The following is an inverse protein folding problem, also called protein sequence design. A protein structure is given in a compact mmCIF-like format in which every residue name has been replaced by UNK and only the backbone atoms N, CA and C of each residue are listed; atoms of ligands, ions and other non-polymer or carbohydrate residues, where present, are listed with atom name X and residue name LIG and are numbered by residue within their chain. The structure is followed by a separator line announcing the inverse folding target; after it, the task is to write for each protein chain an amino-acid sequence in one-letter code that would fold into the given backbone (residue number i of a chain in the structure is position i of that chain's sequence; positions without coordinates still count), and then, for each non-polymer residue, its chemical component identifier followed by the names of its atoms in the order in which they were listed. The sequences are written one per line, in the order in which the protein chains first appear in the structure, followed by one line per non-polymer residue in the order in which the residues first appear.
data_IF_843644879561
#
_entry.id   IF_843644879561
#
_cell.length_a   1.000
_cell.length_b   1.000
_cell.length_c   1.000
_cell.angle_alpha   90.00
_cell.angle_beta   90.00
_cell.angle_gamma   90.00
#
_symmetry.space_group_name_H-M   'P 1'
#
loop_
_entity.id
_entity.type
_entity.pdbx_description
1 polymer ?
#
# COMPACT_ATOMS: atom_id res chain seq x y z
N UNK A 1 -6.07 13.13 -24.54
CA UNK A 1 -5.25 12.68 -23.18
C UNK A 1 -4.84 11.78 -22.43
N UNK A 2 -5.82 10.57 -22.97
CA UNK A 2 -5.00 9.25 -22.74
C UNK A 2 -5.06 8.17 -23.96
N UNK A 3 -5.77 8.54 -24.80
CA UNK A 3 -6.23 7.84 -25.65
C UNK A 3 -7.23 6.58 -25.72
N UNK A 4 -6.50 5.37 -25.49
CA UNK A 4 -7.67 4.29 -25.63
C UNK A 4 -7.14 3.40 -24.31
N UNK A 5 -6.29 3.77 -23.23
CA UNK A 5 -5.81 3.92 -21.69
C UNK A 5 -6.99 3.40 -20.92
N UNK A 6 -7.58 2.55 -20.12
CA UNK A 6 -8.83 2.73 -19.40
C UNK A 6 -7.83 2.61 -17.87
N UNK A 7 -6.58 2.15 -17.77
CA UNK A 7 -6.23 2.57 -16.26
C UNK A 7 -6.16 3.84 -16.06
N UNK A 8 -6.70 3.57 -14.51
CA UNK A 8 -6.62 5.05 -13.70
C UNK A 8 -4.75 5.50 -13.49
N UNK A 9 -4.05 5.00 -13.22
CA UNK A 9 -2.95 5.51 -13.19
C UNK A 9 -2.14 5.38 -14.91
N UNK A 10 -1.71 6.64 -15.38
CA UNK A 10 -1.10 6.56 -16.53
C UNK A 10 0.05 7.30 -16.49
N UNK A 11 0.97 7.41 -17.54
CA UNK A 11 2.42 7.96 -17.29
C UNK A 11 1.82 9.58 -17.52
N UNK A 12 2.71 10.66 -17.35
CA UNK A 12 2.63 11.96 -18.02
C UNK A 12 3.19 11.89 -19.26
N UNK A 13 4.17 10.85 -19.52
CA UNK A 13 4.88 10.76 -20.54
C UNK A 13 4.39 10.35 -21.60
N UNK A 14 4.53 10.81 -22.99
CA UNK A 14 3.90 10.53 -24.37
C UNK A 14 4.68 9.10 -24.80
N UNK A 15 4.01 7.90 -25.30
CA UNK A 15 2.66 8.00 -25.17
C UNK A 15 1.64 7.80 -24.20
N UNK A 16 1.11 8.39 -23.76
CA UNK A 16 0.43 8.11 -22.50
C UNK A 16 -0.01 7.17 -21.84
N UNK A 17 0.77 6.24 -21.42
CA UNK A 17 0.34 4.45 -21.21
C UNK A 17 0.18 4.30 -19.78
N UNK A 18 -0.56 3.40 -19.54
CA UNK A 18 -0.46 2.85 -18.07
C UNK A 18 1.10 2.85 -17.30
N UNK A 19 0.60 3.22 -16.04
CA UNK A 19 2.11 2.87 -15.27
C UNK A 19 2.19 1.57 -14.50
N UNK A 20 3.06 1.11 -14.45
CA UNK A 20 3.44 -0.61 -13.52
C UNK A 20 3.06 -0.41 -12.46
N UNK A 21 3.13 -1.39 -11.78
CA UNK A 21 3.32 -1.88 -10.25
C UNK A 21 4.20 -1.02 -9.42
N UNK A 22 5.51 -1.39 -10.48
CA UNK A 22 7.11 -0.68 -10.03
C UNK A 22 7.08 0.43 -9.80
N UNK A 23 5.99 0.77 -10.62
CA UNK A 23 6.70 2.92 -10.90
C UNK A 23 5.59 3.20 -9.54
N UNK A 24 4.35 2.49 -8.90
CA UNK A 24 3.85 3.38 -8.29
C UNK A 24 4.66 2.71 -6.42
N UNK A 25 4.92 1.56 -6.63
CA UNK A 25 5.47 1.13 -5.39
C UNK A 25 7.11 2.19 -5.62
N UNK A 26 7.56 2.85 -6.57
CA UNK A 26 8.43 3.95 -6.60
C UNK A 26 7.81 4.73 -5.75
N UNK A 27 7.04 5.40 -6.60
CA UNK A 27 6.13 6.47 -5.57
C UNK A 27 5.71 6.62 -4.57
N UNK A 28 5.33 5.60 -3.71
CA UNK A 28 5.40 5.38 -2.50
C UNK A 28 6.38 5.19 -1.77
N UNK A 29 7.60 4.79 -2.15
CA UNK A 29 8.53 4.81 -1.12
C UNK A 29 9.50 6.21 -1.23
N UNK A 30 9.18 6.99 -2.25
CA UNK A 30 9.89 8.21 -2.45
C UNK A 30 9.31 8.86 -1.60
N UNK A 31 7.70 8.93 -1.35
CA UNK A 31 7.26 9.67 -0.32
C UNK A 31 7.19 9.37 1.16
N UNK A 32 7.31 7.96 1.37
CA UNK A 32 7.57 7.73 2.48
C UNK A 32 8.73 8.17 3.29
N UNK A 33 10.19 8.41 2.29
CA UNK A 33 11.61 9.25 2.14
C UNK A 33 10.88 10.75 2.48
N UNK A 34 10.12 11.42 1.47
CA UNK A 34 9.79 12.47 2.11
C UNK A 34 9.06 13.09 3.37
N UNK A 35 8.48 12.23 3.58
CA UNK A 35 8.21 12.20 4.92
C UNK A 35 8.90 11.76 5.87
N UNK A 36 10.51 11.60 5.66
CA UNK A 36 11.26 11.15 7.02
C UNK A 36 11.39 10.39 7.27
N UNK A 37 10.21 9.42 6.69
CA UNK A 37 10.37 7.75 7.03
C UNK A 37 11.44 6.62 6.66
N UNK A 38 12.38 6.48 7.45
CA UNK A 38 12.83 5.34 6.96
C UNK A 38 12.92 4.81 5.68
N UNK A 39 13.16 5.23 4.40
CA UNK A 39 12.56 3.59 3.37
C UNK A 39 13.70 2.60 3.23
N UNK A 40 14.50 2.68 3.74
CA UNK A 40 15.48 1.10 3.77
C UNK A 40 14.94 0.10 4.72
N UNK A 41 14.18 0.55 5.85
CA UNK A 41 13.27 -0.35 6.49
C UNK A 41 11.99 0.16 6.11
N UNK A 42 10.89 0.82 5.55
CA UNK A 42 9.58 0.77 5.19
C UNK A 42 9.48 0.88 3.88
N UNK A 43 8.84 0.23 3.06
CA UNK A 43 8.69 -0.24 2.03
C UNK A 43 7.06 0.08 1.31
N UNK A 44 6.84 0.30 0.08
CA UNK A 44 5.88 0.03 -0.57
C UNK A 44 4.34 -0.54 0.29
N UNK A 45 5.04 -1.94 0.71
CA UNK A 45 3.78 -2.97 1.36
C UNK A 45 3.66 -2.42 2.60
N UNK A 46 4.69 -1.54 3.34
CA UNK A 46 4.27 -1.60 5.06
C UNK A 46 3.47 -0.14 4.97
N UNK A 47 2.34 0.10 3.99
CA UNK A 47 1.85 1.05 3.86
C UNK A 47 0.26 0.28 4.32
N UNK A 48 0.22 -0.94 3.28
CA UNK A 48 -0.93 -1.99 3.87
C UNK A 48 -0.95 -2.64 4.94
N UNK A 49 0.35 -2.94 5.89
CA UNK A 49 0.35 -3.25 7.24
C UNK A 49 0.54 -2.37 8.01
N UNK A 50 0.55 -1.02 8.05
CA UNK A 50 0.37 0.28 8.50
C UNK A 50 -1.21 0.72 8.90
N UNK A 51 -1.90 0.94 7.38
CA UNK A 51 -3.30 0.96 7.37
C UNK A 51 -4.13 -0.09 8.40
N UNK A 52 -4.27 -1.68 8.00
CA UNK A 52 -4.74 -2.62 8.63
C UNK A 52 -4.27 -2.86 10.51
N UNK A 53 -3.04 -2.37 10.75
CA UNK A 53 -2.85 -2.26 12.34
C UNK A 53 -2.87 -0.81 12.88
N UNK A 54 -3.78 0.13 11.48
CA UNK A 54 -4.49 1.42 12.56
C UNK A 54 -5.93 0.91 12.51
N UNK A 55 -6.34 0.34 11.47
CA UNK A 55 -7.91 -0.36 11.58
C UNK A 55 -7.63 -1.12 12.85
N UNK A 56 -6.95 -2.81 13.44
CA UNK A 56 -7.18 -3.10 14.40
C UNK A 56 -7.05 -1.90 15.70
N UNK A 57 -5.98 -1.16 15.99
CA UNK A 57 -6.29 -0.30 16.96
C UNK A 57 -7.58 0.73 16.93
N UNK A 58 -7.99 0.72 15.88
CA UNK A 58 -9.14 1.57 15.84
C UNK A 58 -10.50 0.30 15.88
N UNK A 59 -10.22 -0.91 16.66
CA UNK A 59 -11.31 -2.04 17.23
C UNK A 59 -12.28 -1.67 15.47
N UNK A 60 -11.59 -1.82 14.81
CA UNK A 60 -12.36 -2.79 13.71
C UNK A 60 -12.48 -4.02 13.78
N UNK A 61 -12.97 -4.96 12.96
CA UNK A 61 -13.40 -6.63 13.60
C UNK A 61 -11.86 -6.78 12.73
N UNK A 62 -11.40 -8.00 13.53
CA UNK A 62 -10.74 -8.80 12.53
C UNK A 62 -11.32 -9.11 11.25
N UNK A 63 -12.57 -9.79 10.83
CA UNK A 63 -12.94 -9.89 9.60
C UNK A 63 -12.70 -9.05 8.93
N UNK A 64 -13.38 -7.88 9.35
CA UNK A 64 -13.28 -6.74 8.03
C UNK A 64 -12.30 -6.08 7.59
N UNK A 65 -11.24 -6.18 8.58
CA UNK A 65 -9.86 -6.43 8.31
C UNK A 65 -9.16 -6.97 7.06
N UNK A 66 -9.25 -8.27 7.29
CA UNK A 66 -8.84 -9.45 6.62
C UNK A 66 -9.52 -9.31 5.19
N UNK A 67 -10.93 -9.21 4.92
CA UNK A 67 -11.79 -8.56 4.06
C UNK A 67 -11.30 -7.44 3.17
N UNK A 68 -11.25 -6.39 4.11
CA UNK A 68 -10.80 -5.12 3.34
C UNK A 68 -9.14 -5.34 2.55
N UNK A 69 -8.49 -5.66 3.37
CA UNK A 69 -7.24 -6.20 2.99
C UNK A 69 -7.06 -7.37 1.74
N UNK A 70 -7.87 -8.04 1.76
CA UNK A 70 -7.99 -9.21 1.11
C UNK A 70 -7.09 -10.39 1.44
N UNK A 71 -6.95 -10.57 2.24
CA UNK A 71 -6.40 -11.88 2.87
C UNK A 71 -7.26 -12.48 3.77
N UNK A 72 -6.72 -14.05 3.39
CA UNK A 72 -7.26 -15.43 3.88
C UNK A 72 -7.47 -15.77 5.16
N UNK A 73 -6.34 -15.54 5.64
CA UNK A 73 -5.60 -15.52 6.56
C UNK A 73 -5.46 -15.02 8.00
N UNK A 74 -6.10 -15.21 8.90
CA UNK A 74 -5.34 -14.11 10.37
C UNK A 74 -3.77 -14.48 10.64
N UNK A 75 -3.55 -15.63 10.22
CA UNK A 75 -1.73 -15.68 10.85
C UNK A 75 -1.17 -14.96 9.97
N UNK A 76 -1.08 -14.67 8.70
CA UNK A 76 -0.44 -14.01 7.80
C UNK A 76 -0.52 -12.31 8.00
N UNK A 77 -1.93 -12.15 8.68
CA UNK A 77 -1.78 -10.05 9.03
C UNK A 77 -1.03 -10.50 10.20
N UNK A 78 -1.46 -11.36 11.12
CA UNK A 78 -1.05 -10.86 12.67
C UNK A 78 0.66 -11.11 12.32
N UNK A 79 1.73 -12.59 11.64
CA UNK A 79 2.51 -12.25 11.65
C UNK A 79 3.60 -11.55 10.92
N UNK A 80 2.85 -10.57 9.84
CA UNK A 80 3.87 -10.30 8.81
C UNK A 80 2.98 -8.78 8.36
N UNK A 81 1.62 -8.08 8.90
CA UNK A 81 1.95 -7.01 8.92
C UNK A 81 0.95 -6.47 10.42
N UNK A 82 0.59 -7.01 10.96
CA UNK A 82 0.28 -6.40 12.54
C UNK A 82 1.26 -6.10 13.00
N UNK A 83 1.56 -4.71 13.00
CA UNK A 83 2.61 -3.98 13.72
C UNK A 83 1.78 -2.97 14.78
N UNK A 84 2.22 -3.24 16.06
CA UNK A 84 2.23 -2.17 17.13
C UNK A 84 3.08 -1.14 16.97
N UNK A 85 2.64 -0.37 17.90
CA UNK A 85 2.93 1.05 18.23
C UNK A 85 3.41 0.90 20.02
N UNK A 86 4.75 1.42 20.27
CA UNK A 86 4.60 1.30 21.61
C UNK A 86 4.45 2.45 22.21
#
# INVERSE_FOLDING_TARGET
MRGNENRLFISFIKPHKAVTSSSIARWLRTTLKEAGIDSSIFGAHSTRGASASAAARGEVTLEEILKAANWSSESVFQRFYHKEVD
#
